data_IF_185056968940
#
_entry.id   IF_185056968940
#
_cell.length_a   1.000
_cell.length_b   1.000
_cell.length_c   1.000
_cell.angle_alpha   90.00
_cell.angle_beta   90.00
_cell.angle_gamma   90.00
#
_symmetry.space_group_name_H-M   'P 1'
#
loop_
_entity.id
_entity.type
_entity.pdbx_description
1 polymer ?
#
# COMPACT_ATOMS: atom_id res chain seq x y z
N UNK A 1 35.53 20.57 -29.56
CA UNK A 1 34.07 20.91 -28.98
C UNK A 1 33.45 19.99 -28.04
N UNK A 2 33.56 20.18 -26.65
CA UNK A 2 33.24 19.08 -25.56
C UNK A 2 31.83 18.56 -26.04
N UNK A 3 31.58 17.40 -26.40
CA UNK A 3 30.76 16.54 -25.62
C UNK A 3 30.56 16.25 -24.58
N UNK A 4 28.85 16.90 -23.92
CA UNK A 4 28.83 16.99 -22.73
C UNK A 4 27.75 15.64 -22.74
N UNK A 5 28.16 14.70 -22.03
CA UNK A 5 27.07 13.86 -22.03
C UNK A 5 25.89 14.36 -21.31
N UNK A 6 24.57 14.07 -22.03
CA UNK A 6 23.00 14.67 -21.18
C UNK A 6 23.12 12.80 -20.81
N UNK A 7 23.21 12.04 -19.76
CA UNK A 7 23.07 11.16 -18.76
C UNK A 7 21.74 11.87 -18.50
N UNK A 8 20.87 11.13 -19.08
CA UNK A 8 19.56 11.25 -18.59
C UNK A 8 19.72 10.19 -17.37
N UNK A 9 19.62 10.01 -16.40
CA UNK A 9 19.91 9.51 -14.98
C UNK A 9 18.48 9.48 -14.85
N UNK A 10 17.79 8.23 -15.83
CA UNK A 10 16.05 7.71 -15.41
C UNK A 10 16.31 6.95 -14.01
N UNK A 11 14.83 7.42 -13.40
CA UNK A 11 15.25 7.33 -11.80
C UNK A 11 14.77 5.64 -11.71
N UNK A 12 15.88 4.99 -11.42
CA UNK A 12 15.51 3.37 -11.55
C UNK A 12 13.98 3.31 -10.34
N UNK A 13 13.17 3.26 -11.31
CA UNK A 13 11.54 2.59 -10.48
C UNK A 13 11.42 1.31 -10.16
N UNK A 14 11.81 1.04 -8.96
CA UNK A 14 11.82 -0.25 -8.17
C UNK A 14 9.69 -0.39 -8.23
N UNK A 15 10.21 -1.74 -8.57
CA UNK A 15 8.31 -2.05 -8.46
C UNK A 15 8.75 -3.11 -7.25
N UNK A 16 7.92 -3.22 -6.21
CA UNK A 16 7.86 -4.27 -5.08
C UNK A 16 6.51 -4.87 -4.91
N UNK A 17 6.34 -5.77 -4.60
CA UNK A 17 5.04 -6.30 -4.12
C UNK A 17 4.79 -6.22 -2.75
N UNK A 18 3.78 -5.82 -2.50
CA UNK A 18 3.05 -5.95 -1.05
C UNK A 18 2.81 -6.91 -0.31
N UNK A 19 3.09 -7.62 0.64
CA UNK A 19 2.43 -8.48 1.55
C UNK A 19 1.04 -8.07 1.98
N UNK A 20 0.21 -8.55 1.66
CA UNK A 20 -1.09 -8.33 2.33
C UNK A 20 -1.91 -9.64 2.91
N UNK A 21 -2.87 -9.20 4.58
CA UNK A 21 -3.07 -10.79 4.71
C UNK A 21 -3.99 -11.20 4.15
N UNK A 22 -4.84 -11.19 3.54
CA UNK A 22 -5.93 -11.40 2.82
C UNK A 22 -5.82 -11.44 0.99
N UNK A 23 -4.76 -11.97 0.27
CA UNK A 23 -4.31 -11.36 -1.23
C UNK A 23 -5.23 -11.97 -2.12
N UNK A 24 -6.46 -13.32 -1.49
CA UNK A 24 -7.05 -13.81 -2.24
C UNK A 24 -8.78 -13.78 -1.91
N UNK A 25 -9.55 -13.59 -2.47
CA UNK A 25 -11.35 -13.88 -1.56
C UNK A 25 -12.19 -14.85 -2.45
N UNK A 26 -12.59 -15.57 -1.90
CA UNK A 26 -13.29 -16.65 -3.04
C UNK A 26 -14.47 -16.15 -3.72
N UNK A 27 -15.02 -15.65 -2.80
CA UNK A 27 -16.66 -15.06 -3.69
C UNK A 27 -16.85 -13.59 -3.57
N UNK A 28 -15.82 -12.70 -4.23
CA UNK A 28 -16.27 -11.08 -3.69
C UNK A 28 -17.90 -11.09 -3.96
N UNK A 29 -18.21 -10.03 -2.89
CA UNK A 29 -19.80 -10.07 -3.34
C UNK A 29 -20.46 -8.20 -3.22
N UNK A 30 -19.48 -7.75 -2.49
CA UNK A 30 -19.68 -6.09 -1.81
C UNK A 30 -18.49 -5.36 -1.46
N UNK A 31 -17.53 -5.91 -0.26
CA UNK A 31 -16.79 -4.64 0.04
C UNK A 31 -15.45 -6.09 0.46
N UNK A 32 -13.95 -5.43 0.33
CA UNK A 32 -12.76 -6.42 0.36
C UNK A 32 -11.99 -5.77 1.00
N UNK A 33 -11.60 -6.11 2.36
CA UNK A 33 -10.39 -5.55 3.03
C UNK A 33 -9.43 -5.83 2.70
N UNK A 34 -8.28 -4.85 2.17
CA UNK A 34 -7.14 -6.01 1.94
C UNK A 34 -5.99 -4.76 3.00
N UNK A 35 -5.36 -5.18 3.41
CA UNK A 35 -4.70 -4.79 4.60
C UNK A 35 -3.03 -5.11 4.57
N UNK A 36 -1.94 -4.18 4.36
CA UNK A 36 -0.88 -4.61 4.53
C UNK A 36 -0.15 -4.23 6.04
N UNK A 37 0.42 -4.85 6.47
CA UNK A 37 1.31 -4.19 8.21
C UNK A 37 2.22 -3.34 8.07
N UNK A 38 2.20 -2.39 8.12
CA UNK A 38 3.60 -1.56 8.61
C UNK A 38 4.69 -2.40 9.26
N UNK A 39 5.29 -3.17 9.04
CA UNK A 39 6.70 -3.98 9.84
C UNK A 39 7.68 -3.85 9.22
N UNK A 40 8.37 -4.34 9.92
CA UNK A 40 10.24 -3.92 9.79
C UNK A 40 10.60 -4.94 8.09
N UNK A 41 9.59 -5.43 7.33
CA UNK A 41 9.90 -6.46 6.10
C UNK A 41 9.38 -5.11 5.38
N UNK A 42 8.14 -4.05 5.66
CA UNK A 42 7.45 -3.65 4.65
C UNK A 42 7.98 -2.40 4.33
N UNK A 43 8.11 -2.66 2.32
CA UNK A 43 8.87 -2.00 1.61
C UNK A 43 8.77 -0.48 1.80
N UNK A 44 7.35 -0.10 1.93
CA UNK A 44 7.07 1.14 2.26
C UNK A 44 7.59 1.96 3.73
N UNK A 45 8.68 1.55 4.64
CA UNK A 45 9.22 2.23 5.60
C UNK A 45 10.53 2.35 4.92
N UNK A 46 10.35 3.91 5.17
CA UNK A 46 12.11 4.68 5.09
C UNK A 46 12.78 3.93 5.89
N UNK A 47 14.16 3.71 5.38
CA UNK A 47 15.08 3.30 5.40
C UNK A 47 15.46 3.72 7.57
N UNK A 48 15.05 4.96 7.48
CA UNK A 48 15.08 5.29 9.27
C UNK A 48 13.98 5.01 10.03
N UNK A 49 12.84 4.82 9.50
CA UNK A 49 11.53 4.47 10.55
C UNK A 49 11.94 2.68 10.55
N UNK A 50 12.56 2.14 9.75
CA UNK A 50 12.77 0.28 9.55
C UNK A 50 13.95 0.42 10.69
N UNK A 51 15.11 0.83 11.17
CA UNK A 51 16.19 0.87 12.00
C UNK A 51 15.48 1.26 13.59
N UNK A 52 14.43 2.64 13.23
CA UNK A 52 14.05 2.24 14.58
C UNK A 52 12.74 1.47 14.96
N UNK A 53 11.99 0.86 14.42
CA UNK A 53 11.03 -0.21 14.79
C UNK A 53 12.04 -1.67 14.48
N UNK A 54 12.90 -1.77 14.20
CA UNK A 54 13.94 -3.05 14.17
C UNK A 54 14.85 -2.76 15.87
N UNK A 55 15.64 -1.39 15.99
CA UNK A 55 15.74 -1.38 17.33
C UNK A 55 14.50 -1.39 18.65
N UNK A 56 13.57 -0.86 18.24
CA UNK A 56 12.67 -1.10 19.13
C UNK A 56 11.89 -2.66 18.92
N UNK A 57 12.83 -3.75 18.75
CA UNK A 57 12.13 -5.09 19.13
C UNK A 57 11.01 -5.66 17.88
N UNK A 58 11.10 -4.99 16.60
CA UNK A 58 9.81 -5.08 16.20
C UNK A 58 8.50 -4.60 15.97
N UNK A 59 8.67 -3.29 17.21
CA UNK A 59 7.35 -2.72 17.65
C UNK A 59 7.59 -1.46 17.37
N UNK A 60 6.72 -0.63 16.98
CA UNK A 60 6.38 0.80 16.54
C UNK A 60 7.25 1.14 17.79
N UNK A 61 8.05 2.40 17.67
CA UNK A 61 8.69 3.11 18.82
C UNK A 61 7.44 4.33 18.85
N UNK A 62 7.35 4.90 20.11
CA UNK A 62 6.38 5.75 20.71
C UNK A 62 6.52 7.37 20.21
N UNK A 63 7.43 7.53 20.19
CA UNK A 63 7.92 8.61 18.87
C UNK A 63 7.65 8.74 17.82
N UNK A 64 6.99 7.43 16.70
CA UNK A 64 6.56 7.62 15.57
C UNK A 64 5.32 7.10 15.80
N UNK A 65 4.71 6.90 16.75
CA UNK A 65 3.26 6.82 17.22
C UNK A 65 2.24 7.56 17.33
N UNK A 66 2.15 8.74 15.93
CA UNK A 66 1.08 9.98 15.83
C UNK A 66 1.41 9.98 13.97
N UNK A 67 0.50 10.74 13.91
CA UNK A 67 0.35 10.73 12.21
C UNK A 67 1.08 11.32 11.53
N UNK A 68 1.86 12.40 12.09
CA UNK A 68 2.96 12.88 11.36
C UNK A 68 4.02 11.70 11.63
N UNK A 69 4.31 11.16 12.43
CA UNK A 69 5.49 10.13 12.23
C UNK A 69 5.11 9.20 11.29
N UNK A 70 4.34 8.54 11.23
CA UNK A 70 4.12 7.56 10.97
C UNK A 70 4.12 7.89 8.75
N UNK A 71 3.46 9.58 8.82
CA UNK A 71 3.64 10.14 7.32
C UNK A 71 5.13 10.13 6.72
N UNK A 72 5.84 10.17 8.00
CA UNK A 72 7.48 10.69 7.58
C UNK A 72 8.22 9.17 7.89
N UNK A 73 7.40 8.46 8.40
CA UNK A 73 7.95 6.81 8.49
C UNK A 73 7.91 5.94 7.23
N UNK A 74 7.15 6.76 6.06
CA UNK A 74 6.39 5.71 5.12
C UNK A 74 7.06 6.78 3.49
N UNK A 75 7.24 5.80 2.65
CA UNK A 75 7.87 6.72 1.13
C UNK A 75 7.95 5.59 0.32
N UNK A 76 7.00 5.90 -0.69
CA UNK A 76 6.86 5.30 -1.77
C UNK A 76 6.09 5.95 -3.36
N UNK A 77 6.37 5.89 -4.35
CA UNK A 77 6.01 6.84 -5.20
C UNK A 77 4.29 6.64 -6.01
N UNK A 78 4.00 5.34 -6.06
CA UNK A 78 2.40 4.89 -6.30
C UNK A 78 2.09 3.70 -5.62
N UNK A 79 1.11 2.95 -5.59
CA UNK A 79 0.21 2.07 -4.51
C UNK A 79 -0.12 1.67 -5.85
N UNK A 80 -0.21 0.16 -6.25
CA UNK A 80 -0.66 -0.14 -7.50
C UNK A 80 -1.40 -1.27 -7.32
N UNK A 81 -2.99 -1.39 -6.84
CA UNK A 81 -3.90 -2.10 -6.42
C UNK A 81 -4.27 -2.86 -8.06
N UNK A 82 -3.89 -4.17 -7.96
CA UNK A 82 -5.02 -5.04 -9.15
C UNK A 82 -5.44 -6.09 -8.39
N UNK A 83 -6.70 -6.10 -9.09
CA UNK A 83 -7.56 -6.80 -9.24
C UNK A 83 -8.00 -7.73 -10.47
N UNK A 84 -8.12 -9.18 -9.87
CA UNK A 84 -8.51 -10.28 -11.36
C UNK A 84 -9.12 -11.19 -10.61
N UNK A 85 -10.60 -11.76 -11.28
CA UNK A 85 -11.19 -12.36 -11.24
C UNK A 85 -12.18 -13.57 -12.23
N UNK A 86 -13.24 -14.49 -12.16
CA UNK A 86 -14.38 -14.98 -12.64
C UNK A 86 -15.58 -14.11 -12.69
N UNK A 87 -16.55 -13.31 -14.05
CA UNK A 87 -17.29 -12.99 -13.11
C UNK A 87 -18.08 -14.54 -13.24
N UNK A 88 -19.55 -14.24 -12.16
CA UNK A 88 -19.89 -15.56 -11.87
C UNK A 88 -21.24 -14.90 -13.13
N UNK A 89 -21.39 -14.05 -13.89
CA UNK A 89 -22.46 -13.86 -15.04
C UNK A 89 -22.62 -14.11 -16.40
N UNK A 90 -20.91 -13.98 -16.60
CA UNK A 90 -20.33 -14.07 -18.10
C UNK A 90 -19.35 -15.55 -17.91
N UNK A 91 -18.99 -16.19 -17.42
CA UNK A 91 -18.27 -16.67 -16.88
C UNK A 91 -16.64 -16.59 -17.37
N UNK A 92 -16.63 -15.26 -17.40
CA UNK A 92 -15.23 -14.71 -17.92
C UNK A 92 -14.22 -14.07 -17.41
N UNK A 93 -13.14 -13.89 -16.97
CA UNK A 93 -12.14 -13.28 -16.54
C UNK A 93 -12.03 -11.58 -16.91
N UNK A 94 -12.32 -11.13 -15.22
CA UNK A 94 -12.38 -9.44 -15.17
C UNK A 94 -11.34 -9.03 -14.64
N UNK A 95 -10.37 -8.23 -14.68
CA UNK A 95 -9.78 -6.97 -14.67
C UNK A 95 -9.98 -5.97 -14.19
N UNK A 96 -9.45 -4.98 -12.90
CA UNK A 96 -9.51 -3.72 -12.35
C UNK A 96 -8.18 -3.82 -11.86
N UNK A 97 -7.80 -1.94 -11.92
CA UNK A 97 -6.73 -1.84 -11.40
C UNK A 97 -6.69 -0.31 -11.06
N UNK A 98 -6.41 0.43 -9.83
CA UNK A 98 -6.09 1.92 -9.72
C UNK A 98 -4.50 1.79 -8.91
N UNK A 99 -4.01 3.53 -9.31
CA UNK A 99 -3.17 3.34 -9.14
C UNK A 99 -3.26 4.64 -7.57
N UNK A 100 -2.98 4.31 -6.68
CA UNK A 100 -3.12 5.75 -5.78
C UNK A 100 -1.55 6.02 -5.67
N UNK A 101 -1.09 7.61 -5.18
CA UNK A 101 0.02 8.34 -5.20
C UNK A 101 0.01 9.06 -3.45
N UNK A 102 0.94 9.42 -3.09
CA UNK A 102 1.10 9.67 -1.84
C UNK A 102 0.68 10.50 -0.98
N UNK A 103 -0.18 11.25 -2.23
CA UNK A 103 -1.52 12.48 -1.70
C UNK A 103 -2.48 12.20 -1.02
N UNK A 104 -2.70 10.48 -1.95
CA UNK A 104 -4.14 10.12 -1.89
C UNK A 104 -4.51 9.11 -0.57
N UNK A 105 -2.83 8.84 0.43
CA UNK A 105 -3.16 8.13 1.63
C UNK A 105 -3.38 9.35 2.75
N UNK A 106 -4.38 8.80 3.27
CA UNK A 106 -4.94 9.55 4.83
C UNK A 106 -4.48 8.56 5.90
N UNK A 107 -3.63 9.19 6.73
CA UNK A 107 -3.08 8.64 7.79
C UNK A 107 -3.90 9.22 8.96
N UNK A 108 -3.83 7.89 10.29
CA UNK A 108 -4.57 8.65 11.06
C UNK A 108 -6.36 8.29 11.12
N UNK A 109 -6.91 7.75 10.16
CA UNK A 109 -8.15 7.60 9.85
C UNK A 109 -8.66 6.35 9.60
N UNK A 110 -9.99 5.36 9.95
CA UNK A 110 -10.47 4.30 9.63
C UNK A 110 -11.05 4.79 9.00
N UNK A 111 -11.48 3.48 8.17
CA UNK A 111 -12.48 3.31 7.10
C UNK A 111 -13.92 3.15 7.74
N UNK A 112 -15.09 4.04 7.46
CA UNK A 112 -16.38 4.18 8.30
C UNK A 112 -16.92 2.54 7.77
N UNK A 113 -17.55 2.06 9.07
CA UNK A 113 -18.29 1.02 9.03
C UNK A 113 -19.24 0.47 7.53
N UNK A 114 -18.86 0.03 6.76
CA UNK A 114 -19.88 -0.04 6.00
C UNK A 114 -21.12 -1.35 6.23
N UNK A 115 -21.60 -1.34 7.44
CA UNK A 115 -22.65 -2.30 8.09
C UNK A 115 -24.20 -1.47 7.01
N UNK A 116 -24.32 -2.37 6.47
CA UNK A 116 -25.67 -1.70 6.06
C UNK A 116 -26.64 -2.96 6.82
N UNK A 117 -27.64 -2.82 7.39
CA UNK A 117 -28.91 -2.73 7.89
C UNK A 117 -29.71 -3.61 6.56
N UNK A 118 -29.85 -4.81 6.58
CA UNK A 118 -31.37 -5.01 5.66
C UNK A 118 -32.50 -4.81 6.45
N UNK A 119 -33.34 -3.75 5.58
CA UNK A 119 -34.48 -3.51 6.31
C UNK A 119 -35.05 -4.66 5.67
N UNK A 120 -34.80 -5.74 5.90
CA UNK A 120 -36.29 -6.83 5.54
C UNK A 120 -37.68 -7.23 6.72
#
# INVERSE_FOLDING_TARGET
MVDEGNSNLVARKVFCKLNVEAPDHPFFKRVWFVRHELNVESPLLTAKARRLVRKNKGYWPEELNHCQGVRESIQFHQLMVSMSGTSNSSASSVYGQTIYNFVDVVIGYRFATTLFRDNQ
#
